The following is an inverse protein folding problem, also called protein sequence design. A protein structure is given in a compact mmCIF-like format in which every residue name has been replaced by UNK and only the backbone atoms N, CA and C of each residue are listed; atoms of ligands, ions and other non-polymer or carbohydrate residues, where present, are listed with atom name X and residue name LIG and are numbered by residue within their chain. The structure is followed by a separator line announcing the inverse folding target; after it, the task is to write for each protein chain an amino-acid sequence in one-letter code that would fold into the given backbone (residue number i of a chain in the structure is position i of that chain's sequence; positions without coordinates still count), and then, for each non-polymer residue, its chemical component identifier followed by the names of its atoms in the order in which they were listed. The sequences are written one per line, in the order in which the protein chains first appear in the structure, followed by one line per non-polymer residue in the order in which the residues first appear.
data_IF_629221745704
#
_entry.id   IF_629221745704
#
_cell.length_a   1.000
_cell.length_b   1.000
_cell.length_c   1.000
_cell.angle_alpha   90.00
_cell.angle_beta   90.00
_cell.angle_gamma   90.00
#
_symmetry.space_group_name_H-M   'P 1'
#
loop_
_entity.id
_entity.type
_entity.pdbx_description
1 polymer ?
#
# COMPACT_ATOMS: atom_id res chain seq x y z
N UNK A 1 -28.98 -1.82 18.51
CA UNK A 1 -28.44 -1.57 17.55
C UNK A 1 -27.14 -1.08 17.58
N UNK A 2 -25.81 -2.00 17.35
CA UNK A 2 -24.78 -1.97 17.35
C UNK A 2 -24.40 -0.63 16.38
N UNK A 3 -23.39 0.09 17.24
CA UNK A 3 -23.15 1.34 16.41
C UNK A 3 -21.68 0.84 15.90
N UNK A 4 -21.83 1.96 14.81
CA UNK A 4 -21.07 1.49 13.47
C UNK A 4 -19.33 1.67 14.12
N UNK A 5 -18.48 1.25 13.22
CA UNK A 5 -17.39 1.55 14.04
C UNK A 5 -16.75 2.92 13.66
N UNK A 6 -17.90 4.09 12.39
CA UNK A 6 -17.26 5.40 12.47
C UNK A 6 -18.04 6.07 14.10
N UNK A 7 -19.40 5.57 14.31
CA UNK A 7 -19.20 6.05 15.55
C UNK A 7 -18.38 5.93 16.95
N UNK A 8 -18.02 4.60 16.61
CA UNK A 8 -17.30 4.57 17.53
C UNK A 8 -15.71 5.14 18.02
N UNK A 9 -15.32 5.38 16.82
CA UNK A 9 -13.65 5.97 16.19
C UNK A 9 -14.42 7.55 16.81
N UNK A 10 -15.68 7.99 16.17
CA UNK A 10 -16.22 9.43 16.78
C UNK A 10 -15.91 9.87 18.29
N UNK A 11 -16.27 9.02 18.79
CA UNK A 11 -16.90 8.89 20.77
C UNK A 11 -15.63 8.69 21.38
N UNK A 12 -14.55 7.94 20.52
CA UNK A 12 -12.86 7.73 20.93
C UNK A 12 -12.30 9.19 20.82
N UNK A 13 -12.21 9.73 19.41
CA UNK A 13 -12.04 11.20 19.37
C UNK A 13 -12.08 12.49 20.35
N UNK A 14 -13.75 12.20 20.57
CA UNK A 14 -14.00 13.13 21.43
C UNK A 14 -13.90 13.09 22.83
N UNK A 15 -13.77 11.34 23.60
CA UNK A 15 -13.11 11.41 24.61
C UNK A 15 -11.46 12.22 24.87
N UNK A 16 -11.17 11.88 23.79
CA UNK A 16 -9.30 12.41 23.80
C UNK A 16 -9.39 14.02 24.03
N UNK A 17 -10.27 14.44 23.00
CA UNK A 17 -10.35 15.78 22.70
C UNK A 17 -10.74 17.00 24.03
N UNK A 18 -11.79 16.35 24.44
CA UNK A 18 -12.44 16.82 25.68
C UNK A 18 -12.36 16.58 26.69
N UNK A 19 -11.57 15.58 27.01
CA UNK A 19 -11.51 14.70 28.26
C UNK A 19 -9.68 14.80 28.86
N UNK A 20 -9.49 13.75 27.95
CA UNK A 20 -8.07 12.99 28.53
C UNK A 20 -6.88 14.15 28.20
N UNK A 21 -6.69 14.76 27.13
CA UNK A 21 -5.73 15.98 26.56
C UNK A 21 -5.68 16.96 27.45
N UNK A 22 -6.89 17.89 27.68
CA UNK A 22 -6.90 19.11 28.52
C UNK A 22 -6.53 18.78 29.68
N UNK A 23 -6.62 17.41 30.33
CA UNK A 23 -6.39 16.98 31.79
C UNK A 23 -4.61 16.61 31.98
N UNK A 24 -4.04 16.58 30.70
CA UNK A 24 -2.26 16.29 31.01
C UNK A 24 -2.07 17.54 30.76
N UNK A 25 -2.53 18.62 29.72
CA UNK A 25 -1.70 19.79 29.50
C UNK A 25 -0.97 20.09 30.44
N UNK A 26 0.58 20.74 30.25
CA UNK A 26 1.32 21.16 30.88
C UNK A 26 1.77 20.15 32.32
N UNK A 27 1.40 19.13 32.67
CA UNK A 27 1.48 18.47 33.91
C UNK A 27 2.06 17.17 33.31
N UNK A 28 2.45 16.59 32.33
CA UNK A 28 3.10 15.59 32.05
C UNK A 28 3.63 15.52 30.59
N UNK A 29 4.62 15.91 29.87
CA UNK A 29 5.08 16.34 28.83
C UNK A 29 5.15 14.93 27.80
N UNK A 30 5.92 14.02 28.55
CA UNK A 30 5.92 12.69 27.55
C UNK A 30 3.99 11.95 27.60
N UNK A 31 3.81 12.15 28.75
CA UNK A 31 1.43 11.71 28.52
C UNK A 31 1.02 12.30 27.45
N UNK A 32 1.32 13.89 27.74
CA UNK A 32 0.39 14.50 26.39
C UNK A 32 0.30 14.38 25.31
N UNK A 33 2.14 14.04 25.02
CA UNK A 33 3.03 13.90 23.18
C UNK A 33 2.55 12.21 22.82
N UNK A 34 2.16 11.03 23.68
CA UNK A 34 2.20 9.45 24.11
C UNK A 34 0.35 9.73 23.41
N UNK A 35 -0.45 10.72 24.40
CA UNK A 35 -2.19 10.84 23.93
C UNK A 35 -2.17 11.60 22.52
N UNK A 36 -1.41 12.58 22.52
CA UNK A 36 -1.79 12.91 21.09
C UNK A 36 -1.76 12.39 19.76
N UNK A 37 -0.45 11.75 20.05
CA UNK A 37 -0.37 10.51 19.04
C UNK A 37 -1.29 9.24 18.68
N UNK A 38 -2.17 9.08 19.78
CA UNK A 38 -3.17 8.39 20.09
C UNK A 38 -4.34 8.84 19.16
N UNK A 39 -4.58 9.90 19.63
CA UNK A 39 -5.89 10.89 18.88
C UNK A 39 -5.30 10.80 17.58
N UNK A 40 -4.12 11.17 16.57
CA UNK A 40 -3.75 11.22 15.71
C UNK A 40 -3.97 9.84 14.84
N UNK A 41 -4.08 9.15 15.99
CA UNK A 41 -4.32 7.45 14.78
C UNK A 41 -5.63 7.36 14.91
N UNK A 42 -6.60 7.80 15.74
CA UNK A 42 -7.94 7.97 15.78
C UNK A 42 -8.36 8.28 14.77
N UNK A 43 -8.13 9.91 14.61
CA UNK A 43 -8.21 10.44 13.23
C UNK A 43 -8.00 9.56 11.90
N UNK A 44 -7.05 9.10 11.92
CA UNK A 44 -6.45 8.00 10.79
C UNK A 44 -7.08 7.10 10.11
N UNK A 45 -7.31 6.69 11.65
CA UNK A 45 -8.38 4.97 11.22
C UNK A 45 -9.97 5.41 10.95
N UNK A 46 -10.20 6.95 11.22
CA UNK A 46 -11.50 6.90 11.00
C UNK A 46 -11.26 7.70 9.54
N UNK A 47 -10.78 8.23 9.16
CA UNK A 47 -10.33 8.70 7.75
C UNK A 47 -10.08 7.49 6.83
N UNK A 48 -9.54 6.58 7.12
CA UNK A 48 -9.40 5.41 6.68
C UNK A 48 -10.66 3.99 6.36
N UNK A 49 -11.09 4.63 7.58
CA UNK A 49 -12.70 3.50 7.64
C UNK A 49 -13.37 3.79 6.56
N UNK A 50 -13.63 2.40 6.00
CA UNK A 50 -14.60 2.04 4.33
C UNK A 50 -13.89 2.20 3.43
N UNK A 51 -12.42 2.36 3.33
CA UNK A 51 -11.28 2.57 1.77
C UNK A 51 -10.44 1.51 1.88
N UNK A 52 -10.43 0.25 2.85
CA UNK A 52 -9.35 -0.12 3.10
C UNK A 52 -9.74 -1.25 1.87
N UNK A 53 -10.49 -1.88 1.65
CA UNK A 53 -10.53 -3.10 0.58
C UNK A 53 -10.45 -2.15 -1.14
N UNK A 54 -10.41 -0.90 -1.34
CA UNK A 54 -10.35 -0.38 -2.57
C UNK A 54 -8.77 0.04 -2.30
N UNK A 55 -7.85 -0.05 -0.96
CA UNK A 55 -6.70 0.31 -1.01
C UNK A 55 -6.45 -1.06 -1.39
N UNK A 56 -6.41 -2.52 -0.83
CA UNK A 56 -5.91 -3.53 -1.25
C UNK A 56 -6.41 -3.98 -2.89
N UNK A 57 -7.57 -3.37 -3.18
CA UNK A 57 -7.88 -4.12 -4.84
C UNK A 57 -6.59 -2.83 -5.42
N UNK A 58 -6.41 -1.60 -5.38
CA UNK A 58 -5.45 -0.87 -5.89
C UNK A 58 -4.35 -1.14 -5.95
N UNK A 59 -3.92 -1.79 -5.17
CA UNK A 59 -2.64 -2.22 -4.60
C UNK A 59 -2.10 -3.75 -5.58
N UNK A 60 -3.47 -4.54 -5.77
CA UNK A 60 -3.14 -6.02 -6.35
C UNK A 60 -3.38 -5.43 -7.87
N UNK A 61 -4.07 -4.49 -8.00
CA UNK A 61 -4.50 -4.05 -9.52
C UNK A 61 -3.07 -3.41 -10.02
N UNK A 62 -2.11 -2.44 -9.51
CA UNK A 62 -1.01 -2.02 -9.81
C UNK A 62 0.09 -2.83 -10.14
N UNK A 63 -0.08 -4.23 -8.74
CA UNK A 63 0.79 -5.07 -9.06
C UNK A 63 0.77 -5.96 -9.87
N UNK A 64 -0.46 -6.53 -10.86
CA UNK A 64 -1.29 -7.38 -11.79
C UNK A 64 -0.74 -6.66 -12.82
N UNK A 65 -0.84 -5.29 -13.00
CA UNK A 65 -0.18 -4.31 -14.14
C UNK A 65 1.20 -4.69 -14.61
N UNK A 66 1.76 -4.49 -13.14
CA UNK A 66 3.36 -4.41 -13.49
C UNK A 66 3.90 -5.62 -13.80
N UNK A 67 3.15 -7.01 -13.11
CA UNK A 67 3.18 -8.47 -13.46
C UNK A 67 2.92 -8.89 -15.19
N UNK A 68 1.83 -8.09 -15.93
CA UNK A 68 1.53 -8.09 -16.93
C UNK A 68 2.76 -7.63 -17.86
N UNK A 69 3.35 -6.09 -17.67
CA UNK A 69 4.05 -5.99 -18.12
C UNK A 69 5.28 -6.52 -18.25
N UNK A 70 5.83 -6.81 -17.37
CA UNK A 70 7.36 -8.01 -17.10
C UNK A 70 7.27 -8.99 -17.76
N UNK A 71 5.94 -9.82 -18.00
CA UNK A 71 5.53 -11.19 -18.62
C UNK A 71 5.69 -10.40 -20.57
N UNK A 72 5.07 -9.68 -20.69
CA UNK A 72 5.44 -9.11 -22.01
C UNK A 72 6.66 -8.76 -22.39
N UNK A 73 7.23 -8.54 -21.90
CA UNK A 73 8.87 -7.83 -21.66
C UNK A 73 10.07 -8.91 -22.00
N UNK A 74 9.54 -9.97 -21.08
CA UNK A 74 10.31 -11.12 -21.12
C UNK A 74 11.01 -11.73 -22.02
N UNK A 75 12.74 -11.39 -22.05
CA UNK A 75 13.40 -12.12 -23.20
C UNK A 75 14.52 -12.07 -22.33
N UNK A 76 14.75 -13.96 -22.67
CA UNK A 76 16.02 -14.32 -21.97
C UNK A 76 15.95 -16.09 -22.66
N UNK A 77 17.09 -17.32 -21.51
CA UNK A 77 17.01 -18.40 -21.82
C UNK A 77 15.80 -18.77 -20.61
N UNK A 78 15.64 -20.17 -20.69
CA UNK A 78 14.83 -21.15 -20.22
C UNK A 78 14.62 -20.34 -18.44
N UNK A 79 15.52 -20.28 -17.77
CA UNK A 79 15.18 -19.78 -16.45
C UNK A 79 13.79 -18.58 -16.52
N UNK A 80 14.54 -17.68 -17.12
CA UNK A 80 13.78 -16.40 -17.31
C UNK A 80 12.36 -16.34 -18.09
N UNK A 81 11.83 -17.54 -19.08
CA UNK A 81 11.12 -18.11 -19.67
C UNK A 81 10.21 -18.82 -18.70
N UNK A 82 10.79 -19.57 -18.10
CA UNK A 82 9.91 -20.40 -16.70
C UNK A 82 9.45 -19.75 -15.74
N UNK A 83 10.22 -18.89 -15.28
CA UNK A 83 9.69 -17.80 -14.33
C UNK A 83 8.30 -16.53 -14.95
N UNK A 84 8.50 -16.52 -15.95
CA UNK A 84 7.63 -15.41 -16.47
C UNK A 84 6.01 -16.51 -16.92
N UNK A 85 6.14 -17.46 -17.27
CA UNK A 85 5.05 -18.45 -17.21
C UNK A 85 4.52 -18.73 -16.10
N UNK A 86 4.99 -18.72 -14.65
CA UNK A 86 4.84 -18.32 -13.52
C UNK A 86 4.01 -17.41 -12.96
N UNK A 87 4.91 -16.12 -13.02
CA UNK A 87 4.49 -14.95 -13.23
C UNK A 87 2.69 -14.82 -13.77
N UNK A 88 3.07 -15.38 -14.78
CA UNK A 88 1.17 -15.04 -15.45
C UNK A 88 0.27 -15.82 -15.21
N UNK A 89 0.99 -17.15 -14.16
CA UNK A 89 -0.21 -17.97 -13.87
C UNK A 89 -0.64 -17.79 -12.27
N UNK A 90 0.37 -16.80 -11.57
CA UNK A 90 0.58 -16.15 -10.36
C UNK A 90 -0.23 -14.73 -10.24
N UNK A 91 -0.41 -13.88 -11.38
CA UNK A 91 -1.01 -13.07 -11.59
C UNK A 91 -2.48 -13.35 -11.98
N UNK A 92 -3.02 -14.03 -11.81
CA UNK A 92 -4.62 -14.47 -12.05
C UNK A 92 -5.40 -13.86 -10.70
N UNK A 93 -6.76 -13.13 -11.36
CA UNK A 93 -7.24 -12.59 -10.18
C UNK A 93 -7.83 -13.20 -9.19
N UNK A 94 -7.94 -12.86 -8.41
CA UNK A 94 -8.71 -13.34 -7.30
C UNK A 94 -10.33 -13.50 -7.36
N UNK A 95 -10.86 -14.68 -6.78
CA UNK A 95 -12.27 -14.82 -6.64
C UNK A 95 -12.95 -13.75 -5.19
N UNK A 96 -12.51 -13.38 -4.58
CA UNK A 96 -12.46 -13.06 -2.91
C UNK A 96 -11.61 -12.30 -2.21
N UNK A 97 -11.89 -11.36 -1.23
CA UNK A 97 -11.10 -10.75 -0.57
C UNK A 97 -9.63 -11.55 0.12
N UNK A 98 -10.05 -12.64 0.57
CA UNK A 98 -9.47 -13.59 1.39
C UNK A 98 -8.17 -13.79 0.17
N UNK A 99 -8.77 -14.02 -0.80
CA UNK A 99 -7.80 -14.46 -1.99
C UNK A 99 -6.81 -13.37 -2.22
N UNK A 100 -7.64 -12.11 -2.50
CA UNK A 100 -6.67 -11.34 -2.33
C UNK A 100 -5.68 -10.66 -1.61
N UNK A 101 -5.42 -11.19 -0.93
CA UNK A 101 -4.03 -10.75 -0.26
C UNK A 101 -3.35 -11.83 -0.48
N UNK A 102 -3.34 -13.46 -0.64
CA UNK A 102 -3.00 -14.40 -1.14
C UNK A 102 -2.38 -13.95 -2.34
N UNK A 103 -2.96 -13.51 -3.15
CA UNK A 103 -2.83 -13.20 -4.66
C UNK A 103 -1.90 -12.01 -4.94
N UNK A 104 -2.07 -10.82 -3.95
CA UNK A 104 -0.69 -10.23 -4.04
C UNK A 104 0.29 -10.73 -3.52
N UNK A 105 1.01 -11.20 -2.16
CA UNK A 105 1.41 -12.25 -1.93
C UNK A 105 2.40 -12.96 -3.31
N UNK A 106 0.96 -13.76 -3.53
CA UNK A 106 1.89 -14.94 -4.99
C UNK A 106 2.37 -14.05 -6.02
N UNK A 107 1.56 -13.38 -6.13
CA UNK A 107 2.57 -12.46 -7.73
C UNK A 107 3.17 -11.66 -6.96
N UNK A 108 3.78 -11.30 -5.86
CA UNK A 108 5.29 -10.11 -5.76
C UNK A 108 5.87 -11.23 -5.55
N UNK A 109 5.79 -12.21 -5.18
CA UNK A 109 6.97 -13.48 -4.48
C UNK A 109 7.53 -13.90 -6.64
N UNK A 110 6.55 -14.60 -7.26
CA UNK A 110 6.37 -14.74 -8.73
C UNK A 110 7.64 -13.60 -8.94
N UNK A 111 6.90 -12.01 -9.06
CA UNK A 111 7.89 -10.84 -9.46
C UNK A 111 9.03 -11.21 -9.33
N UNK A 112 9.77 -11.17 -7.92
CA UNK A 112 10.70 -11.43 -6.93
C UNK A 112 11.38 -12.56 -7.85
N UNK A 113 11.30 -13.80 -8.03
CA UNK A 113 11.44 -14.90 -8.87
C UNK A 113 12.56 -14.22 -10.18
N UNK A 114 11.16 -13.70 -11.05
CA UNK A 114 11.31 -13.64 -12.61
C UNK A 114 12.73 -12.62 -12.22
N UNK A 115 13.07 -11.31 -11.47
CA UNK A 115 13.71 -10.33 -11.62
C UNK A 115 15.18 -11.27 -11.10
N UNK A 116 15.51 -12.38 -10.09
CA UNK A 116 16.41 -13.08 -10.08
C UNK A 116 16.66 -14.15 -11.23
N UNK A 117 15.74 -14.47 -11.94
CA UNK A 117 15.73 -15.51 -13.20
C UNK A 117 16.26 -14.42 -14.33
N UNK A 118 15.97 -13.45 -14.58
CA UNK A 118 16.29 -12.18 -15.28
C UNK A 118 18.26 -11.79 -15.25
N UNK A 119 18.33 -12.28 -14.18
CA UNK A 119 19.64 -11.90 -13.58
C UNK A 119 20.80 -13.16 -14.06
N UNK A 120 20.16 -14.57 -13.98
CA UNK A 120 20.88 -15.14 -14.61
C UNK A 120 21.18 -15.91 -15.80
N UNK A 121 19.50 -15.52 -16.94
CA UNK A 121 19.91 -16.13 -18.58
C UNK A 121 19.10 -14.92 -19.20
N UNK A 122 18.42 -13.32 -18.59
CA UNK A 122 17.44 -12.51 -19.03
C UNK A 122 18.29 -11.46 -19.95
N UNK A 123 18.53 -11.61 -21.36
CA UNK A 123 18.65 -10.20 -22.30
C UNK A 123 19.13 -9.03 -21.40
N UNK A 124 20.24 -8.18 -21.92
CA UNK A 124 20.39 -7.09 -21.57
C UNK A 124 19.09 -6.22 -21.42
N UNK A 125 18.17 -5.67 -22.68
CA UNK A 125 16.71 -5.01 -22.85
C UNK A 125 16.09 -5.50 -21.78
N UNK A 126 15.61 -6.85 -21.57
CA UNK A 126 14.71 -7.13 -20.84
C UNK A 126 15.11 -6.60 -19.12
N UNK A 127 16.56 -6.83 -18.72
CA UNK A 127 17.01 -6.51 -17.20
C UNK A 127 16.62 -4.52 -17.40
N UNK A 128 17.06 -3.88 -18.35
CA UNK A 128 16.48 -2.46 -18.38
C UNK A 128 15.34 -2.12 -18.36
N UNK A 129 14.52 -3.32 -19.53
CA UNK A 129 13.35 -3.07 -18.83
C UNK A 129 12.40 -3.55 -17.18
N UNK A 130 13.35 -4.30 -16.85
CA UNK A 130 12.76 -4.81 -14.98
C UNK A 130 13.45 -3.58 -14.57
N UNK A 131 14.15 -3.05 -14.36
CA UNK A 131 14.41 -2.24 -13.43
C UNK A 131 13.81 -0.95 -13.77
N UNK A 132 13.49 -0.51 -14.80
CA UNK A 132 12.44 0.58 -15.45
C UNK A 132 10.70 0.67 -14.57
N UNK A 133 10.52 -0.79 -14.79
CA UNK A 133 8.88 -1.27 -14.57
C UNK A 133 8.77 -1.05 -12.91
N UNK A 134 10.15 -1.66 -12.58
CA UNK A 134 9.80 -2.16 -10.93
C UNK A 134 9.79 -0.39 -10.40
N UNK A 135 10.94 0.15 -10.89
CA UNK A 135 11.14 1.34 -10.11
C UNK A 135 9.96 2.48 -10.18
N UNK A 136 9.40 2.36 -11.72
CA UNK A 136 8.00 2.96 -11.79
C UNK A 136 6.95 3.06 -11.45
N UNK A 137 6.64 1.07 -10.62
CA UNK A 137 5.86 0.73 -9.98
C UNK A 137 6.07 1.33 -8.48
N UNK A 138 7.13 1.02 -8.05
CA UNK A 138 7.67 1.72 -6.43
C UNK A 138 7.33 3.28 -6.43
N UNK A 139 7.43 3.90 -7.27
CA UNK A 139 7.00 5.87 -7.26
C UNK A 139 5.74 5.33 -7.14
N UNK A 140 4.95 4.71 -8.16
CA UNK A 140 3.61 5.21 -8.09
C UNK A 140 2.56 4.71 -6.58
N UNK A 141 3.29 3.18 -5.96
CA UNK A 141 3.37 3.00 -4.75
C UNK A 141 3.15 4.19 -3.55
N UNK A 142 4.61 4.30 -3.56
CA UNK A 142 5.19 5.32 -2.13
C UNK A 142 4.47 6.49 -3.00
N UNK A 143 3.53 7.06 -3.90
CA UNK A 143 2.68 7.85 -4.25
C UNK A 143 1.29 8.30 -3.23
N UNK A 144 0.81 6.46 -3.16
CA UNK A 144 -0.19 6.02 -2.58
C UNK A 144 -0.41 6.09 -1.16
N UNK A 145 0.97 5.55 -0.79
CA UNK A 145 1.27 5.02 0.15
C UNK A 145 0.94 6.19 1.08
N UNK A 146 2.00 7.56 0.85
CA UNK A 146 1.50 8.64 1.13
C UNK A 146 0.77 9.22 1.21
N UNK A 147 -0.32 9.61 0.46
CA UNK A 147 -1.43 9.93 0.20
C UNK A 147 -2.45 9.33 1.03
N UNK A 148 -2.38 8.22 1.61
CA UNK A 148 -3.04 7.36 2.57
C UNK A 148 -2.71 7.50 3.67
N UNK A 149 -1.22 7.74 3.76
CA UNK A 149 -1.13 8.04 5.60
C UNK A 149 -0.83 10.19 5.62
N UNK A 150 -1.63 10.87 4.39
CA UNK A 150 -1.21 12.31 4.38
C UNK A 150 -1.39 12.64 6.15
N UNK A 151 -2.34 12.40 6.36
CA UNK A 151 -3.33 12.87 7.59
C UNK A 151 -2.36 12.41 8.93
N UNK A 152 -1.57 12.13 9.05
CA UNK A 152 -0.44 12.05 9.64
C UNK A 152 0.60 13.30 10.13
N UNK A 153 0.44 13.63 9.31
CA UNK A 153 1.09 14.94 8.77
C UNK A 153 3.15 14.72 9.04
N UNK A 154 3.78 13.52 8.59
CA UNK A 154 5.08 13.21 8.24
C UNK A 154 5.23 14.03 6.87
N UNK A 155 4.57 14.38 5.96
CA UNK A 155 4.83 15.52 5.06
C UNK A 155 5.32 16.81 5.18
N UNK A 156 6.32 17.02 4.37
CA UNK A 156 6.43 18.34 4.34
C UNK A 156 5.20 19.55 4.17
N UNK A 157 4.95 20.83 4.96
CA UNK A 157 3.94 21.85 4.76
C UNK A 157 3.36 22.11 3.01
N UNK A 158 4.20 21.97 2.08
CA UNK A 158 4.48 22.08 0.90
C UNK A 158 4.32 21.00 0.10
N UNK A 159 4.35 19.77 0.59
CA UNK A 159 3.91 18.86 -0.14
C UNK A 159 2.87 18.70 -0.60
N UNK A 160 2.53 18.48 -2.18
CA UNK A 160 0.90 18.39 -2.38
C UNK A 160 0.77 16.64 -2.98
N UNK A 161 0.06 16.14 -2.17
CA UNK A 161 -0.38 14.68 -2.50
C UNK A 161 -1.61 14.68 -2.95
N UNK A 162 -2.10 13.54 -3.99
CA UNK A 162 -3.30 13.88 -4.63
C UNK A 162 -4.23 13.44 -3.34
N UNK A 163 -5.56 13.18 -3.30
CA UNK A 163 -6.80 12.74 -1.71
C UNK A 163 -6.26 11.33 -1.71
N UNK A 164 -6.71 10.68 -0.93
CA UNK A 164 -6.64 9.71 -0.63
C UNK A 164 -7.82 8.73 -1.94
N UNK A 165 -8.41 8.83 -2.04
CA UNK A 165 -9.31 8.14 -3.26
C UNK A 165 -9.47 8.57 -4.66
N UNK A 166 -8.39 9.96 -5.03
CA UNK A 166 -7.33 9.87 -6.05
C UNK A 166 -6.52 8.77 -6.31
N UNK A 167 -6.01 8.28 -4.93
CA UNK A 167 -4.59 7.74 -5.31
C UNK A 167 -4.91 6.14 -5.25
N UNK A 168 -6.33 6.12 -5.30
CA UNK A 168 -6.63 4.56 -5.56
C UNK A 168 -7.45 4.45 -6.89
N UNK A 169 -7.58 5.13 -7.70
CA UNK A 169 -7.89 5.14 -8.92
C UNK A 169 -6.64 4.77 -10.10
#
# INVERSE_FOLDING_TARGET
MNPSIEDRLGSMIRAMEEVVLPELRGRKGLAEEQASLVLRHLHQLRAQAGLNTRYEDAEFRALATLAAELVAAANGGPVTTSAAHELRSAAMPATDDDALQAATVRTSAAIAALIAAAHVDGDTRFRTAVYRQVLGHGAATALRDRSWFAITRFEGPDTELPSMTAALT
#
